data_IF_741518738216
#
_entry.id   IF_741518738216
#
_cell.length_a   1.000
_cell.length_b   1.000
_cell.length_c   1.000
_cell.angle_alpha   90.00
_cell.angle_beta   90.00
_cell.angle_gamma   90.00
#
_symmetry.space_group_name_H-M   'P 1'
#
loop_
_entity.id
_entity.type
_entity.pdbx_description
1 polymer ?
#
# COMPACT_ATOMS: atom_id res chain seq x y z
N UNK A 1 10.03 32.07 -29.04
CA UNK A 1 8.94 31.58 -27.30
C UNK A 1 9.26 30.17 -26.89
N UNK A 2 9.58 30.15 -25.66
CA UNK A 2 10.41 28.79 -25.41
C UNK A 2 9.27 28.12 -24.60
N UNK A 3 9.16 26.85 -25.38
CA UNK A 3 8.35 26.03 -24.91
C UNK A 3 8.47 24.86 -23.64
N UNK A 4 8.17 25.05 -22.42
CA UNK A 4 9.08 24.49 -21.36
C UNK A 4 7.40 23.69 -21.37
N UNK A 5 7.74 22.40 -21.92
CA UNK A 5 7.11 21.34 -21.66
C UNK A 5 6.93 20.60 -20.66
N UNK A 6 6.63 20.89 -19.32
CA UNK A 6 6.45 19.29 -18.26
C UNK A 6 7.18 18.55 -18.21
N UNK A 7 8.06 18.51 -17.45
CA UNK A 7 9.26 17.31 -17.23
C UNK A 7 8.31 16.24 -16.05
N UNK A 8 7.17 16.62 -15.53
CA UNK A 8 6.77 16.40 -14.55
C UNK A 8 5.73 14.95 -14.65
N UNK A 9 5.82 14.54 -15.96
CA UNK A 9 5.25 13.25 -16.44
C UNK A 9 6.16 11.88 -15.82
N UNK A 10 7.26 12.35 -16.13
CA UNK A 10 8.23 10.95 -15.78
C UNK A 10 8.30 10.51 -14.32
N UNK A 11 7.84 11.46 -13.34
CA UNK A 11 8.26 11.17 -11.95
C UNK A 11 7.26 10.04 -11.71
N UNK A 12 6.39 10.07 -11.71
CA UNK A 12 4.89 9.61 -11.91
C UNK A 12 4.55 7.78 -11.56
N UNK A 13 6.02 7.53 -12.43
CA UNK A 13 6.10 5.92 -13.13
C UNK A 13 7.31 5.09 -12.07
N UNK A 14 7.89 6.20 -11.26
CA UNK A 14 9.01 5.56 -10.72
C UNK A 14 9.02 4.40 -9.37
N UNK A 15 7.62 4.80 -8.77
CA UNK A 15 7.08 4.09 -7.32
C UNK A 15 6.55 3.23 -7.37
N UNK A 16 5.83 2.31 -8.68
CA UNK A 16 4.72 1.67 -8.94
C UNK A 16 5.87 0.26 -9.31
N UNK A 17 7.26 0.29 -9.31
CA UNK A 17 7.78 -0.97 -9.86
C UNK A 17 9.39 -1.12 -9.09
N UNK A 18 9.29 -0.73 -7.50
CA UNK A 18 10.47 -1.10 -6.79
C UNK A 18 9.59 -2.14 -5.53
N UNK A 19 8.39 -2.90 -5.93
CA UNK A 19 7.96 -3.88 -5.08
C UNK A 19 7.94 -5.14 -5.72
N UNK A 20 7.96 -4.80 -6.96
CA UNK A 20 7.94 -6.72 -7.41
C UNK A 20 9.36 -7.57 -8.17
N UNK A 21 10.52 -7.14 -7.49
CA UNK A 21 11.40 -7.64 -8.17
C UNK A 21 12.65 -7.47 -7.06
N UNK A 22 12.63 -7.82 -5.80
CA UNK A 22 13.91 -8.45 -4.81
C UNK A 22 13.55 -9.65 -4.63
N UNK A 23 13.56 -10.47 -5.59
CA UNK A 23 14.05 -11.87 -5.97
C UNK A 23 15.49 -12.51 -4.83
N UNK A 24 15.73 -12.82 -3.98
CA UNK A 24 16.91 -13.62 -3.57
C UNK A 24 17.99 -13.17 -3.28
N UNK A 25 18.64 -12.73 -2.55
CA UNK A 25 20.24 -12.79 -1.66
C UNK A 25 19.78 -13.42 -0.38
N UNK A 26 20.38 -14.32 0.03
CA UNK A 26 20.24 -15.25 1.07
C UNK A 26 20.96 -14.48 2.30
N UNK A 27 20.59 -14.16 2.62
CA UNK A 27 20.40 -14.16 4.35
C UNK A 27 19.73 -14.96 5.29
N UNK A 28 21.05 -15.67 5.93
CA UNK A 28 19.91 -17.06 7.29
C UNK A 28 19.57 -15.81 8.25
N UNK A 29 17.87 -16.19 8.51
CA UNK A 29 17.28 -16.46 9.71
C UNK A 29 17.58 -14.64 10.02
N UNK A 30 16.91 -13.97 9.42
CA UNK A 30 16.81 -12.11 9.92
C UNK A 30 15.43 -12.66 9.98
N UNK A 31 14.99 -12.40 11.16
CA UNK A 31 13.53 -12.57 11.77
C UNK A 31 12.57 -11.00 10.95
N UNK A 32 12.00 -11.35 9.51
CA UNK A 32 11.09 -10.26 9.28
C UNK A 32 10.58 -10.27 10.37
N UNK A 33 9.97 -8.76 10.75
CA UNK A 33 9.31 -8.08 11.13
C UNK A 33 8.15 -7.80 10.93
N UNK A 34 6.62 -8.86 10.65
CA UNK A 34 5.84 -8.92 9.85
C UNK A 34 4.98 -7.76 10.33
N UNK A 35 4.93 -7.57 12.04
CA UNK A 35 4.60 -6.21 12.03
C UNK A 35 4.53 -5.01 11.58
N UNK A 36 6.01 -4.92 11.25
CA UNK A 36 6.33 -3.69 10.85
C UNK A 36 5.86 -3.64 9.19
N UNK A 37 6.13 -4.42 8.42
CA UNK A 37 5.16 -5.16 7.09
C UNK A 37 3.75 -4.85 7.11
N UNK A 38 2.86 -5.07 7.86
CA UNK A 38 1.51 -4.88 8.12
C UNK A 38 1.32 -3.71 8.35
N UNK A 39 1.94 -2.63 9.30
CA UNK A 39 1.68 -1.35 9.59
C UNK A 39 1.91 -0.76 8.15
N UNK A 40 3.16 -0.73 7.40
CA UNK A 40 3.62 -0.24 5.90
C UNK A 40 2.53 -0.48 5.10
N UNK A 41 1.77 -1.63 5.04
CA UNK A 41 0.92 -1.71 4.18
C UNK A 41 -0.95 -1.06 4.36
N UNK A 42 -0.95 -1.04 5.71
CA UNK A 42 -2.34 0.00 6.02
C UNK A 42 -1.85 1.33 6.02
N UNK A 43 -0.95 2.08 6.16
CA UNK A 43 -0.35 3.23 5.95
C UNK A 43 -0.34 3.29 4.09
N UNK A 44 0.46 2.33 3.51
CA UNK A 44 -0.83 2.49 2.07
C UNK A 44 -2.12 2.62 1.32
N UNK A 45 -2.63 1.66 2.36
CA UNK A 45 -4.21 1.61 2.25
C UNK A 45 -4.81 3.40 2.26
N UNK A 46 -4.70 3.09 3.38
CA UNK A 46 -5.26 5.17 4.07
C UNK A 46 -4.45 6.30 2.93
N UNK A 47 -3.12 6.22 2.43
CA UNK A 47 -2.98 7.43 1.40
C UNK A 47 -3.72 6.82 0.42
N UNK A 48 -4.44 5.56 -0.34
CA UNK A 48 -5.00 5.58 -1.22
C UNK A 48 -6.58 5.96 -0.82
N UNK A 49 -7.03 6.07 0.43
CA UNK A 49 -8.29 6.43 0.57
C UNK A 49 -8.35 7.91 0.85
N UNK A 50 -6.80 8.43 1.22
CA UNK A 50 -6.73 10.09 0.55
C UNK A 50 -6.51 10.84 -0.63
N UNK A 51 -6.22 9.68 -1.65
CA UNK A 51 -6.17 10.04 -3.22
C UNK A 51 -7.41 9.65 -3.83
N UNK A 52 -8.24 8.62 -3.06
CA UNK A 52 -9.94 8.90 -3.21
C UNK A 52 -10.59 10.49 -2.94
N UNK A 53 -10.53 10.45 -1.73
CA UNK A 53 -10.91 11.88 -1.54
C UNK A 53 -10.50 13.26 -1.84
N UNK A 54 -9.21 13.27 -2.42
CA UNK A 54 -8.76 14.32 -3.51
C UNK A 54 -9.55 14.46 -4.89
N UNK A 55 -9.54 12.80 -5.19
CA UNK A 55 -10.52 13.06 -6.50
C UNK A 55 -11.45 13.59 -6.47
N UNK A 56 -12.90 12.81 -5.44
CA UNK A 56 -13.63 13.48 -5.09
C UNK A 56 -13.70 14.78 -4.68
N UNK A 57 -12.96 15.23 -4.12
CA UNK A 57 -12.63 16.96 -3.96
C UNK A 57 -12.44 17.81 -5.31
N UNK A 58 -11.50 17.50 -5.95
CA UNK A 58 -11.37 17.84 -7.10
C UNK A 58 -12.52 18.07 -8.02
N UNK A 59 -13.61 16.83 -8.08
CA UNK A 59 -14.55 16.54 -8.93
C UNK A 59 -15.93 17.32 -8.48
N UNK A 60 -15.90 17.85 -7.48
CA UNK A 60 -16.76 18.51 -6.12
C UNK A 60 -16.56 20.30 -6.60
N UNK A 61 -15.82 20.58 -6.65
CA UNK A 61 -14.98 22.12 -6.79
C UNK A 61 -14.81 22.30 -8.16
N UNK A 62 -14.96 21.59 -9.32
CA UNK A 62 -14.77 22.23 -10.60
C UNK A 62 -16.11 22.38 -11.44
N UNK A 63 -16.07 24.02 -12.22
CA UNK A 63 -17.33 24.52 -12.36
C UNK A 63 -18.40 23.64 -13.62
N UNK A 64 -19.70 23.46 -12.90
CA UNK A 64 -20.39 22.62 -13.87
C UNK A 64 -20.74 22.72 -15.48
N UNK A 65 -20.13 24.14 -16.07
CA UNK A 65 -19.66 23.95 -17.10
C UNK A 65 -18.56 23.40 -17.83
N UNK A 66 -17.67 23.02 -17.28
CA UNK A 66 -16.57 21.84 -17.28
C UNK A 66 -17.08 20.83 -17.52
N UNK A 67 -18.20 20.27 -17.54
CA UNK A 67 -18.86 18.86 -17.80
C UNK A 67 -19.45 18.92 -18.93
N UNK A 68 -19.57 19.66 -20.19
CA UNK A 68 -20.75 19.44 -20.71
C UNK A 68 -19.74 18.46 -22.07
N UNK A 69 -20.36 18.54 -23.27
CA UNK A 69 -19.68 17.80 -24.34
C UNK A 69 -18.97 16.50 -24.25
N UNK A 70 -18.00 16.03 -25.14
CA UNK A 70 -17.26 15.27 -24.92
C UNK A 70 -16.49 15.58 -24.19
N UNK A 71 -15.33 16.17 -24.12
CA UNK A 71 -14.77 16.76 -22.74
C UNK A 71 -14.97 16.50 -21.52
N UNK A 72 -16.12 16.58 -21.48
CA UNK A 72 -17.05 16.61 -20.07
C UNK A 72 -16.87 15.38 -19.29
N UNK A 73 -17.42 14.79 -20.85
CA UNK A 73 -17.70 13.05 -20.41
C UNK A 73 -16.59 11.96 -19.81
N UNK A 74 -15.34 12.70 -20.70
CA UNK A 74 -13.53 12.33 -20.61
C UNK A 74 -13.61 12.41 -18.89
N UNK A 75 -13.77 13.75 -18.88
CA UNK A 75 -13.31 14.22 -16.98
C UNK A 75 -14.17 13.33 -16.29
N UNK A 76 -15.20 13.20 -16.26
CA UNK A 76 -15.96 12.55 -15.13
C UNK A 76 -15.62 11.06 -15.23
N UNK A 77 -15.51 9.87 -16.80
CA UNK A 77 -15.04 9.06 -16.99
C UNK A 77 -13.60 8.61 -16.00
N UNK A 78 -12.79 9.37 -16.13
CA UNK A 78 -11.20 9.40 -15.80
C UNK A 78 -11.55 9.60 -14.64
N UNK A 79 -12.17 10.74 -13.75
CA UNK A 79 -12.23 10.55 -12.36
C UNK A 79 -12.60 9.28 -11.66
N UNK A 80 -13.94 8.51 -12.37
CA UNK A 80 -14.05 7.33 -11.58
C UNK A 80 -12.99 6.53 -12.04
N UNK A 81 -12.37 6.61 -13.31
CA UNK A 81 -11.54 5.47 -13.02
C UNK A 81 -10.27 5.37 -12.13
N UNK A 82 -10.10 6.77 -11.65
CA UNK A 82 -9.00 6.88 -10.42
C UNK A 82 -9.54 6.20 -9.38
N UNK A 83 -10.83 6.90 -9.31
CA UNK A 83 -11.22 6.17 -8.10
C UNK A 83 -11.33 4.75 -7.92
N UNK A 84 -11.85 4.14 -8.97
CA UNK A 84 -12.10 2.40 -8.91
C UNK A 84 -10.50 1.90 -8.81
N UNK A 85 -9.41 2.45 -9.37
CA UNK A 85 -8.20 2.35 -9.19
C UNK A 85 -7.53 2.44 -7.53
N UNK A 86 -8.13 3.18 -7.20
CA UNK A 86 -6.91 3.51 -5.43
C UNK A 86 -8.42 2.56 -4.58
N UNK A 87 -9.21 2.76 -5.10
CA UNK A 87 -10.48 1.78 -4.36
C UNK A 87 -10.05 -0.10 -4.28
N UNK A 88 -9.72 -0.64 -5.55
CA UNK A 88 -8.80 -1.72 -5.63
C UNK A 88 -7.08 -1.71 -4.86
N UNK A 89 -6.66 -0.90 -4.95
CA UNK A 89 -5.30 -0.86 -4.61
C UNK A 89 -5.20 -0.37 -3.09
N UNK A 90 -6.58 -0.10 -2.29
CA UNK A 90 -6.59 -0.10 -1.09
C UNK A 90 -6.56 -1.01 -0.36
N UNK A 91 -7.84 -2.23 -1.24
CA UNK A 91 -8.07 -3.55 -0.26
C UNK A 91 -7.23 -4.49 -1.36
N UNK A 92 -6.27 -4.40 -1.92
CA UNK A 92 -4.96 -4.86 -2.24
C UNK A 92 -3.95 -5.37 -1.03
N UNK A 93 -3.85 -3.75 -0.52
CA UNK A 93 -2.92 -3.40 0.76
C UNK A 93 -3.62 -3.68 1.68
N UNK A 94 -4.52 -3.88 2.33
CA UNK A 94 -5.41 -4.43 3.42
C UNK A 94 -4.88 -5.59 3.32
N UNK A 95 -5.26 -6.49 2.23
CA UNK A 95 -5.14 -8.14 2.32
C UNK A 95 -3.37 -8.42 2.66
N UNK A 96 -2.98 -7.80 2.47
CA UNK A 96 -0.96 -7.92 2.50
C UNK A 96 -1.40 -7.31 4.03
N UNK A 97 -2.09 -5.93 4.42
CA UNK A 97 -1.45 -6.21 5.88
C UNK A 97 -2.12 -6.95 6.65
N UNK A 98 -3.42 -7.90 6.70
CA UNK A 98 -3.70 -8.83 7.09
C UNK A 98 -3.18 -9.65 7.06
N UNK A 99 -2.33 -10.59 6.22
CA UNK A 99 -1.68 -11.70 5.94
C UNK A 99 0.36 -11.48 6.89
N UNK A 100 0.11 -10.16 6.46
CA UNK A 100 1.73 -9.69 7.85
C UNK A 100 1.28 -9.65 9.34
N UNK A 101 -0.01 -9.50 9.46
CA UNK A 101 -0.09 -9.65 11.17
C UNK A 101 -0.63 -10.87 11.80
N UNK A 102 -1.13 -11.79 10.74
CA UNK A 102 -1.48 -13.49 10.97
C UNK A 102 0.28 -14.41 10.93
N UNK A 103 1.11 -13.25 10.27
CA UNK A 103 2.26 -14.16 10.26
C UNK A 103 3.31 -14.06 11.68
N UNK A 104 3.17 -11.98 11.92
CA UNK A 104 3.52 -12.02 13.36
C UNK A 104 2.91 -12.67 14.45
N UNK A 105 1.78 -12.94 14.66
CA UNK A 105 1.28 -13.13 15.50
C UNK A 105 1.70 -14.63 15.60
N UNK A 106 2.25 -15.83 14.52
CA UNK A 106 2.20 -16.81 14.00
C UNK A 106 3.87 -17.00 14.95
N UNK A 107 4.39 -15.66 14.95
CA UNK A 107 6.29 -15.57 14.74
C UNK A 107 6.32 -15.51 16.18
N UNK A 108 5.14 -14.65 17.15
CA UNK A 108 5.10 -14.32 18.47
C UNK A 108 4.55 -15.83 19.54
N UNK A 109 3.89 -16.63 19.02
CA UNK A 109 3.26 -18.10 19.39
C UNK A 109 4.18 -19.00 19.37
N UNK A 110 5.28 -18.89 18.49
CA UNK A 110 6.57 -19.93 18.42
C UNK A 110 7.47 -19.51 19.29
N UNK A 111 7.89 -18.14 19.34
CA UNK A 111 8.69 -17.51 20.30
C UNK A 111 8.42 -17.54 22.07
N UNK A 112 6.86 -17.57 22.48
CA UNK A 112 6.58 -18.18 23.60
C UNK A 112 6.78 -19.88 24.15
N UNK A 113 6.06 -21.04 23.12
CA UNK A 113 6.15 -21.97 23.10
C UNK A 113 8.24 -22.63 23.52
N UNK A 114 8.85 -22.02 22.54
CA UNK A 114 10.76 -22.13 22.82
C UNK A 114 10.99 -21.81 24.15
N UNK A 115 10.43 -20.00 25.04
CA UNK A 115 10.80 -20.44 25.99
C UNK A 115 10.34 -20.94 27.17
N UNK A 116 9.13 -21.58 26.56
CA UNK A 116 8.23 -22.55 27.75
C UNK A 116 9.07 -23.92 28.13
N UNK A 117 9.87 -24.40 26.75
CA UNK A 117 10.37 -25.47 27.22
C UNK A 117 11.94 -25.17 27.49
N UNK A 118 12.35 -24.35 27.56
CA UNK A 118 13.47 -24.17 28.17
C UNK A 118 13.36 -23.86 29.62
N UNK A 119 12.92 -23.80 29.75
CA UNK A 119 12.90 -23.38 31.56
C UNK A 119 12.32 -24.00 32.17
N UNK A 120 12.01 -25.27 31.88
CA UNK A 120 11.44 -26.61 32.76
C UNK A 120 12.31 -27.75 32.28
N UNK A 121 13.73 -27.83 31.68
CA UNK A 121 14.71 -28.17 31.69
C UNK A 121 16.01 -28.12 32.50
N UNK A 122 15.56 -26.98 33.05
CA UNK A 122 16.93 -26.49 33.73
C UNK A 122 16.93 -26.92 36.00
N UNK A 123 15.48 -27.18 35.88
CA UNK A 123 14.89 -27.65 37.37
C UNK A 123 15.45 -28.71 37.91
N UNK A 124 15.97 -29.80 37.17
CA UNK A 124 16.49 -30.79 37.63
C UNK A 124 18.03 -30.95 37.61
N UNK A 125 18.60 -30.50 38.58
CA UNK A 125 20.04 -30.95 39.17
C UNK A 125 20.39 -30.14 40.76
#
# INVERSE_FOLDING_TARGET
MRTTTKKYVLVFSLFMFLIFGASMNSVASDDVNHEVLANKFESMAAEMDAKITEQQEIFKNKPRTSYFGINGKNIKSHVIYKIRKYEKAAEEYLEQAALHHAMAAEQSDMKSVSTTNKTSGNDDS
#
